data_IF_050631095962
#
_entry.id   IF_050631095962
#
_cell.length_a   1.000
_cell.length_b   1.000
_cell.length_c   1.000
_cell.angle_alpha   90.00
_cell.angle_beta   90.00
_cell.angle_gamma   90.00
#
_symmetry.space_group_name_H-M   'P 1'
#
loop_
_entity.id
_entity.type
_entity.pdbx_description
1 polymer ?
#
# COMPACT_ATOMS: atom_id res chain seq x y z
N UNK A 1 -8.44 -13.00 16.53
CA UNK A 1 -8.11 -13.87 15.04
C UNK A 1 -7.89 -12.63 13.71
N UNK A 2 -9.60 -12.28 13.25
CA UNK A 2 -10.02 -11.71 12.10
C UNK A 2 -9.20 -10.70 12.24
N UNK A 3 -9.36 -9.80 13.02
CA UNK A 3 -8.93 -8.46 13.28
C UNK A 3 -7.49 -8.17 12.67
N UNK A 4 -6.82 -8.77 13.10
CA UNK A 4 -5.25 -9.00 12.90
C UNK A 4 -5.02 -9.01 11.26
N UNK A 5 -5.86 -9.85 10.33
CA UNK A 5 -5.84 -10.74 9.37
C UNK A 5 -6.24 -8.81 8.56
N UNK A 6 -7.45 -8.45 9.34
CA UNK A 6 -8.11 -7.40 8.56
C UNK A 6 -7.15 -5.78 8.39
N UNK A 7 -6.24 -6.01 9.73
CA UNK A 7 -5.22 -4.52 9.57
C UNK A 7 -4.18 -5.19 8.86
N UNK A 8 -3.97 -5.78 8.18
CA UNK A 8 -2.51 -6.13 7.48
C UNK A 8 -3.00 -5.04 6.11
N UNK A 9 -1.72 -4.24 6.01
CA UNK A 9 -1.65 -3.24 4.73
C UNK A 9 -1.45 -3.80 3.06
N UNK A 10 -0.92 -5.13 3.40
CA UNK A 10 -0.47 -5.75 2.16
C UNK A 10 -1.95 -6.40 1.63
N UNK A 11 -3.18 -6.94 2.84
CA UNK A 11 -4.10 -7.31 2.61
C UNK A 11 -5.13 -6.48 2.32
N UNK A 12 -4.73 -5.38 3.17
CA UNK A 12 -5.93 -4.46 2.44
C UNK A 12 -5.32 -3.96 1.13
N UNK A 13 -4.29 -3.93 0.72
CA UNK A 13 -3.96 -2.91 -0.43
C UNK A 13 -4.26 -3.91 -1.94
N UNK A 14 -4.04 -5.01 -1.25
CA UNK A 14 -4.15 -6.52 -2.51
C UNK A 14 -5.53 -6.62 -2.50
N UNK A 15 -6.64 -6.23 -1.68
CA UNK A 15 -8.12 -6.60 -1.88
C UNK A 15 -9.01 -5.21 -2.31
N UNK A 16 -8.09 -3.78 -2.00
CA UNK A 16 -8.69 -2.66 -2.67
C UNK A 16 -8.18 -2.72 -4.50
N UNK A 17 -6.98 -3.20 -4.59
CA UNK A 17 -6.70 -3.10 -6.17
C UNK A 17 -8.00 -4.66 -6.95
N UNK A 18 -8.02 -5.61 -6.22
CA UNK A 18 -8.75 -6.37 -6.63
C UNK A 18 -10.41 -5.79 -7.02
N UNK A 19 -10.58 -5.47 -6.04
CA UNK A 19 -12.10 -4.25 -5.48
C UNK A 19 -12.16 -3.47 -6.89
N UNK A 20 -11.16 -2.88 -6.89
CA UNK A 20 -10.85 -1.28 -8.09
C UNK A 20 -11.31 -2.18 -8.97
N UNK A 21 -10.32 -2.94 -9.52
CA UNK A 21 -10.03 -3.55 -10.80
C UNK A 21 -11.62 -4.28 -11.54
N UNK A 22 -11.96 -5.38 -10.78
CA UNK A 22 -13.04 -5.81 -11.07
C UNK A 22 -14.43 -4.89 -10.54
N UNK A 23 -14.69 -3.98 -9.98
CA UNK A 23 -15.94 -2.94 -9.91
C UNK A 23 -15.53 -2.16 -11.04
N UNK A 24 -14.71 -1.45 -11.66
CA UNK A 24 -14.14 -0.49 -12.78
C UNK A 24 -14.63 -1.65 -13.96
N UNK A 25 -13.80 -2.65 -14.42
CA UNK A 25 -14.76 -3.60 -15.26
C UNK A 25 -16.71 -3.57 -15.54
N UNK A 26 -16.88 -3.88 -14.36
CA UNK A 26 -18.56 -4.09 -13.88
C UNK A 26 -19.02 -2.73 -14.74
N UNK A 27 -18.26 -1.63 -14.04
CA UNK A 27 -19.11 -0.09 -14.36
C UNK A 27 -18.81 0.13 -16.12
N UNK A 28 -17.86 -0.28 -16.33
CA UNK A 28 -17.22 -0.19 -17.93
C UNK A 28 -18.57 -0.81 -18.72
N UNK A 29 -18.54 -2.64 -18.48
CA UNK A 29 -19.33 -3.27 -19.08
C UNK A 29 -21.22 -2.84 -18.88
N UNK A 30 -21.77 -2.22 -17.51
CA UNK A 30 -22.95 -1.90 -17.31
C UNK A 30 -23.38 -0.63 -17.70
N UNK A 31 -22.62 0.49 -18.41
CA UNK A 31 -22.97 2.19 -18.47
C UNK A 31 -24.46 2.29 -18.63
N UNK A 32 -25.51 1.61 -19.30
CA UNK A 32 -26.65 1.51 -19.52
C UNK A 32 -27.31 1.28 -18.17
N UNK A 33 -27.50 0.43 -17.10
CA UNK A 33 -28.18 -0.07 -16.27
C UNK A 33 -27.30 0.56 -15.10
N UNK A 34 -28.25 1.88 -15.25
CA UNK A 34 -28.24 2.74 -13.34
C UNK A 34 -28.33 2.17 -12.24
N UNK A 35 -27.88 1.24 -11.97
CA UNK A 35 -28.03 -0.13 -11.14
C UNK A 35 -26.99 1.15 -9.79
N UNK A 36 -27.28 2.49 -9.26
CA UNK A 36 -26.23 3.47 -9.13
C UNK A 36 -25.58 3.10 -7.32
N UNK A 37 -26.54 2.14 -6.91
CA UNK A 37 -26.15 1.92 -5.82
C UNK A 37 -24.65 1.44 -4.80
N UNK A 38 -24.54 -0.20 -5.39
CA UNK A 38 -23.62 -1.31 -4.83
C UNK A 38 -22.42 -1.31 -5.73
N UNK A 39 -22.38 -0.68 -7.11
CA UNK A 39 -21.30 -0.55 -7.69
C UNK A 39 -20.45 0.68 -7.42
N UNK A 40 -20.85 1.69 -7.53
CA UNK A 40 -19.94 3.11 -6.56
C UNK A 40 -19.57 2.77 -5.42
N UNK A 41 -20.63 1.58 -4.80
CA UNK A 41 -20.03 1.60 -3.31
C UNK A 41 -18.59 0.77 -3.60
N UNK A 42 -18.72 -0.04 -4.07
CA UNK A 42 -17.42 -1.12 -3.93
C UNK A 42 -16.49 -0.16 -4.80
N UNK A 43 -16.36 0.86 -5.46
CA UNK A 43 -15.35 1.53 -6.08
C UNK A 43 -14.44 2.11 -5.05
N UNK A 44 -15.63 3.28 -4.37
CA UNK A 44 -15.39 4.25 -3.35
C UNK A 44 -15.04 3.46 -2.09
N UNK A 45 -15.18 2.40 -1.69
CA UNK A 45 -14.49 1.43 -0.95
C UNK A 45 -13.18 0.74 -1.59
N UNK A 46 -12.97 0.80 -2.36
CA UNK A 46 -11.70 -0.04 -2.71
C UNK A 46 -10.22 1.38 -3.08
N UNK A 47 -11.36 2.70 -3.30
CA UNK A 47 -9.96 3.49 -3.20
C UNK A 47 -9.63 4.32 -1.71
N UNK A 48 -10.78 3.95 -0.80
CA UNK A 48 -10.69 4.29 0.32
C UNK A 48 -9.34 3.34 0.82
N UNK A 49 -9.25 2.01 0.98
CA UNK A 49 -8.59 0.97 1.01
C UNK A 49 -7.38 1.27 0.60
N UNK A 50 -7.07 1.46 -0.76
CA UNK A 50 -6.02 2.05 -1.27
C UNK A 50 -5.24 3.26 -0.33
N UNK A 51 -5.92 4.12 -0.16
CA UNK A 51 -5.70 5.71 0.31
C UNK A 51 -4.81 5.28 1.67
N UNK A 52 -5.40 4.12 2.24
CA UNK A 52 -4.88 4.16 3.85
C UNK A 52 -3.90 2.99 4.09
N UNK A 53 -3.04 2.57 3.26
CA UNK A 53 -1.95 2.15 2.69
C UNK A 53 -0.41 2.94 2.50
N UNK A 54 -1.19 4.15 1.38
CA UNK A 54 -0.24 5.28 1.64
C UNK A 54 0.89 5.40 2.54
N UNK A 55 0.13 5.97 3.64
CA UNK A 55 1.20 6.06 4.60
C UNK A 55 1.96 5.02 5.63
N UNK A 56 1.64 3.98 5.10
CA UNK A 56 2.63 2.56 5.68
C UNK A 56 3.80 2.63 4.69
N UNK A 57 3.05 2.59 3.21
CA UNK A 57 4.00 1.97 2.33
C UNK A 57 5.33 3.62 2.46
N UNK A 58 4.80 4.89 2.82
CA UNK A 58 6.13 5.87 2.63
C UNK A 58 6.68 5.64 4.09
N UNK A 59 6.35 5.15 4.90
CA UNK A 59 6.75 5.10 6.32
C UNK A 59 8.40 3.36 5.99
N UNK A 60 8.15 2.74 5.44
CA UNK A 60 8.87 1.40 5.05
C UNK A 60 9.84 2.10 4.08
N UNK A 61 9.18 2.88 3.21
CA UNK A 61 10.45 3.54 2.29
C UNK A 61 11.54 4.56 3.07
N UNK A 62 10.97 5.15 4.06
CA UNK A 62 11.83 6.23 4.90
C UNK A 62 12.50 5.00 5.67
N UNK A 63 12.12 3.98 6.38
CA UNK A 63 12.90 3.15 7.13
C UNK A 63 14.30 2.69 6.39
N UNK A 64 13.87 2.28 5.35
CA UNK A 64 14.53 2.17 4.23
C UNK A 64 16.02 2.77 3.71
N UNK A 65 15.28 3.89 3.59
CA UNK A 65 16.35 5.26 3.46
C UNK A 65 17.52 5.60 4.40
N UNK A 66 16.67 5.22 5.66
CA UNK A 66 17.26 5.62 7.04
C UNK A 66 18.38 4.35 7.15
N UNK A 67 18.08 3.05 7.02
CA UNK A 67 18.77 2.05 7.16
C UNK A 67 20.11 1.83 5.82
N UNK A 68 20.06 2.67 4.85
CA UNK A 68 20.85 2.64 3.48
C UNK A 68 22.16 3.73 4.26
N UNK A 69 21.45 4.78 5.02
CA UNK A 69 22.62 5.74 5.69
C UNK A 69 23.32 5.73 6.91
N UNK A 70 22.30 4.15 7.53
CA UNK A 70 23.17 4.05 8.61
C UNK A 70 23.96 2.99 7.92
N UNK A 71 24.19 2.28 7.04
CA UNK A 71 24.87 1.17 6.44
C UNK A 71 26.69 1.82 6.15
N UNK A 72 26.01 3.03 5.25
CA UNK A 72 27.23 3.73 4.89
C UNK A 72 28.26 4.48 5.97
N UNK A 73 27.27 5.09 6.82
CA UNK A 73 28.17 5.72 7.67
C UNK A 73 28.61 4.66 8.78
N UNK A 74 28.51 3.43 8.95
CA UNK A 74 28.89 2.79 9.58
C UNK A 74 30.24 1.73 9.18
N UNK A 75 29.95 1.90 7.50
CA UNK A 75 31.22 1.28 7.12
C UNK A 75 32.37 2.32 6.55
N UNK A 76 32.15 3.77 6.51
CA UNK A 76 33.12 5.02 6.54
C UNK A 76 33.90 4.48 7.93
N UNK A 77 32.95 4.57 9.39
CA UNK A 77 33.49 4.03 10.52
C UNK A 77 34.76 2.89 10.79
N UNK A 78 34.69 1.91 9.70
CA UNK A 78 35.27 0.78 9.75
C UNK A 78 36.62 0.82 9.21
N UNK A 79 36.51 1.58 7.96
CA UNK A 79 37.79 2.20 7.08
C UNK A 79 38.56 3.07 8.08
N UNK A 80 37.93 4.20 8.76
CA UNK A 80 38.94 4.52 9.20
C UNK A 80 39.53 3.98 10.42
N UNK A 81 39.07 2.74 11.51
CA UNK A 81 39.45 2.52 12.57
C UNK A 81 40.05 1.47 11.85
N UNK A 82 40.67 0.85 10.55
CA UNK A 82 41.07 -0.06 9.82
C UNK A 82 42.69 0.93 9.41
N UNK A 83 42.77 2.33 9.39
CA UNK A 83 43.63 2.98 9.14
C UNK A 83 44.78 3.99 10.10
N UNK A 84 43.90 3.70 11.31
CA UNK A 84 44.64 4.29 12.29
C UNK A 84 45.60 2.70 12.80
#
# INVERSE_FOLDING_TARGET
MLRQITQSPYLNLFSGLILLATSTYEIALTVDEASFGIRHGILIFSLVQIVKVIPEIVRGLTEIQEADEMMAQENERLVEQDAS
#
